data_IF_230301678057
#
_entry.id   IF_230301678057
#
_cell.length_a   1.000
_cell.length_b   1.000
_cell.length_c   1.000
_cell.angle_alpha   90.00
_cell.angle_beta   90.00
_cell.angle_gamma   90.00
#
_symmetry.space_group_name_H-M   'P 1'
#
loop_
_entity.id
_entity.type
_entity.pdbx_description
1 polymer ?
#
# COMPACT_ATOMS: atom_id res chain seq x y z
N UNK A 1 26.07 6.68 -1.95
CA UNK A 1 23.86 5.99 -1.88
C UNK A 1 23.35 7.12 -2.41
N UNK A 2 22.55 6.52 -3.17
CA UNK A 2 21.75 7.26 -3.94
C UNK A 2 20.60 8.11 -3.01
N UNK A 3 20.03 7.73 -2.53
CA UNK A 3 18.76 8.10 -1.25
C UNK A 3 19.30 7.57 0.55
N UNK A 4 18.67 8.70 0.84
CA UNK A 4 18.39 8.75 2.11
C UNK A 4 17.48 8.17 3.15
N UNK A 5 16.36 8.49 2.15
CA UNK A 5 14.74 8.34 2.70
C UNK A 5 14.00 7.63 1.92
N UNK A 6 13.31 6.86 1.96
CA UNK A 6 12.79 5.99 0.88
C UNK A 6 11.20 5.80 1.87
N UNK A 7 10.48 5.82 0.99
CA UNK A 7 8.93 6.12 1.49
C UNK A 7 8.52 4.99 0.76
N UNK A 8 8.15 3.79 1.39
CA UNK A 8 6.98 2.39 0.69
C UNK A 8 5.62 2.82 0.73
N UNK A 9 5.00 2.16 -0.27
CA UNK A 9 3.48 1.54 -0.11
C UNK A 9 3.69 0.21 0.70
N UNK A 10 2.50 -0.18 0.84
CA UNK A 10 2.49 -1.03 2.23
C UNK A 10 1.71 -2.77 1.01
N UNK A 11 0.45 -2.77 0.98
CA UNK A 11 -0.05 -3.59 0.27
C UNK A 11 0.00 -3.86 -0.82
N UNK A 12 0.79 -5.04 -1.60
CA UNK A 12 1.54 -5.12 -3.10
C UNK A 12 2.66 -4.63 -2.46
N UNK A 13 3.63 -4.10 -2.40
CA UNK A 13 4.92 -3.65 -2.27
C UNK A 13 5.79 -4.41 -1.54
N UNK A 14 5.27 -4.27 -0.08
CA UNK A 14 5.73 -4.86 1.48
C UNK A 14 5.37 -6.22 1.42
N UNK A 15 4.11 -6.05 1.62
CA UNK A 15 3.18 -7.33 1.93
C UNK A 15 2.31 -7.60 0.90
N UNK A 16 2.38 -9.19 0.39
CA UNK A 16 1.44 -9.88 0.22
C UNK A 16 0.02 -10.06 1.45
N UNK A 17 -0.96 -8.47 0.67
CA UNK A 17 -2.47 -8.87 1.49
C UNK A 17 -3.35 -9.43 1.22
N UNK A 18 -3.90 -9.49 -0.46
CA UNK A 18 -4.62 -9.62 -1.21
C UNK A 18 -5.49 -10.77 -1.05
N UNK A 19 -4.88 -12.18 -0.13
CA UNK A 19 -5.82 -13.20 0.36
C UNK A 19 -7.01 -13.16 1.44
N UNK A 20 -6.63 -11.89 2.41
CA UNK A 20 -6.80 -11.92 3.57
C UNK A 20 -8.05 -10.38 3.14
N UNK A 21 -7.70 -10.01 2.01
CA UNK A 21 -9.11 -8.37 1.57
C UNK A 21 -9.93 -9.06 0.76
N UNK A 22 -9.95 -10.52 -0.15
CA UNK A 22 -10.68 -11.14 -0.66
C UNK A 22 -11.72 -12.25 0.36
N UNK A 23 -11.11 -12.67 1.43
CA UNK A 23 -11.50 -13.34 2.26
C UNK A 23 -12.90 -12.20 2.98
N UNK A 24 -11.93 -10.76 3.14
CA UNK A 24 -12.82 -9.97 3.67
C UNK A 24 -13.82 -9.46 2.86
N UNK A 25 -14.02 -9.20 1.83
CA UNK A 25 -15.08 -8.63 0.43
C UNK A 25 -16.45 -9.93 0.87
N UNK A 26 -15.47 -11.37 0.30
CA UNK A 26 -16.54 -12.17 0.06
C UNK A 26 -17.00 -12.88 1.78
N UNK A 27 -16.63 -11.95 3.00
CA UNK A 27 -17.50 -12.57 4.18
C UNK A 27 -18.78 -11.59 3.80
N UNK A 28 -18.21 -10.44 3.27
CA UNK A 28 -19.34 -9.37 3.78
C UNK A 28 -20.61 -9.67 2.50
N UNK A 29 -19.94 -10.30 0.74
CA UNK A 29 -21.02 -10.96 0.24
C UNK A 29 -22.00 -12.42 0.54
N UNK A 30 -21.05 -12.81 1.07
CA UNK A 30 -21.91 -13.79 1.84
C UNK A 30 -23.00 -13.33 3.12
N UNK A 31 -22.94 -12.69 3.69
CA UNK A 31 -23.53 -12.05 4.60
C UNK A 31 -24.69 -11.04 4.24
N UNK A 32 -24.70 -10.73 2.68
CA UNK A 32 -25.40 -9.77 2.11
C UNK A 32 -26.48 -10.73 1.13
N UNK A 33 -26.51 -11.97 0.64
CA UNK A 33 -27.09 -12.62 -0.19
C UNK A 33 -26.19 -12.49 -1.65
N UNK A 34 -24.57 -12.28 -1.85
CA UNK A 34 -24.04 -11.32 -3.19
C UNK A 34 -23.14 -11.95 -3.62
N UNK A 35 -22.86 -12.30 -5.12
CA UNK A 35 -22.22 -12.78 -5.35
C UNK A 35 -20.52 -12.76 -4.95
N UNK A 36 -19.65 -13.84 -4.28
CA UNK A 36 -18.30 -13.89 -4.29
C UNK A 36 -17.67 -13.81 -5.64
N UNK A 37 -16.22 -12.87 -5.19
CA UNK A 37 -15.25 -12.91 -6.18
C UNK A 37 -14.18 -13.83 -6.35
N UNK A 38 -13.24 -13.83 -6.84
CA UNK A 38 -11.85 -15.12 -6.72
C UNK A 38 -10.88 -14.02 -5.96
N UNK A 39 -9.81 -14.33 -6.16
CA UNK A 39 -9.03 -13.01 -5.38
C UNK A 39 -8.45 -12.66 -6.60
N UNK A 40 -8.02 -12.81 -7.79
CA UNK A 40 -8.08 -12.10 -8.65
C UNK A 40 -8.72 -10.80 -9.16
N UNK A 41 -10.19 -11.58 -9.07
CA UNK A 41 -11.02 -9.78 -9.52
C UNK A 41 -10.79 -8.88 -7.98
N UNK A 42 -10.57 -9.43 -6.64
CA UNK A 42 -10.38 -8.73 -5.89
C UNK A 42 -9.64 -7.82 -6.19
N UNK A 43 -8.35 -8.32 -6.37
CA UNK A 43 -6.73 -7.46 -6.73
C UNK A 43 -7.05 -6.02 -7.60
N UNK A 44 -7.90 -6.73 -8.64
CA UNK A 44 -8.25 -5.55 -9.93
C UNK A 44 -9.32 -4.38 -9.39
N UNK A 45 -9.75 -4.31 -7.40
CA UNK A 45 -10.35 -3.62 -7.12
C UNK A 45 -9.80 -2.84 -5.96
N UNK A 46 -9.05 -3.38 -5.85
CA UNK A 46 -7.75 -2.93 -4.99
C UNK A 46 -7.16 -1.49 -5.36
N UNK A 47 -6.52 -0.53 -4.39
CA UNK A 47 -5.54 0.63 -4.47
C UNK A 47 -6.03 2.05 -4.16
N UNK A 48 -7.44 2.23 -4.43
CA UNK A 48 -8.08 3.76 -3.58
C UNK A 48 -8.63 3.66 -2.03
N UNK A 49 -8.01 2.99 -1.36
CA UNK A 49 -8.22 2.30 0.22
C UNK A 49 -9.72 1.45 0.04
N UNK A 50 -10.04 0.92 1.38
CA UNK A 50 -11.19 0.30 1.56
C UNK A 50 -12.55 0.51 1.49
N UNK A 51 -12.89 1.75 1.15
CA UNK A 51 -14.48 2.50 1.04
C UNK A 51 -14.51 2.31 -0.59
N UNK A 52 -13.40 2.65 -1.62
CA UNK A 52 -13.27 2.27 -3.17
C UNK A 52 -13.53 1.02 -3.36
N UNK A 53 -12.64 -0.06 -2.65
CA UNK A 53 -12.53 -1.44 -3.05
C UNK A 53 -14.32 -1.98 -2.53
N UNK A 54 -14.88 -1.21 -0.91
CA UNK A 54 -16.00 -1.91 -0.75
C UNK A 54 -17.40 -1.58 -2.01
N UNK A 55 -17.26 -0.34 -2.16
CA UNK A 55 -18.13 0.39 -4.05
C UNK A 55 -17.95 -0.74 -4.92
N UNK A 56 -16.66 -1.27 -4.91
CA UNK A 56 -16.22 -1.72 -6.64
C UNK A 56 -16.98 -3.36 -6.73
N UNK A 57 -16.94 -3.68 -5.29
CA UNK A 57 -17.39 -5.34 -5.19
C UNK A 57 -18.97 -5.22 -4.57
N UNK A 58 -19.95 -4.21 -4.06
CA UNK A 58 -21.13 -3.84 -3.72
C UNK A 58 -21.61 -3.95 -5.16
N UNK A 59 -22.90 -4.49 -5.33
CA UNK A 59 -24.13 -4.51 -6.06
C UNK A 59 -24.45 -3.36 -6.39
N UNK A 60 -25.08 -2.51 -7.72
CA UNK A 60 -25.01 -1.35 -7.63
C UNK A 60 -26.49 -0.77 -6.92
N UNK A 61 -27.22 -1.42 -7.12
CA UNK A 61 -28.52 -1.49 -6.26
C UNK A 61 -28.41 -1.34 -4.27
N UNK A 62 -26.79 -1.80 -4.48
CA UNK A 62 -26.24 -1.16 -2.40
C UNK A 62 -25.52 -0.21 -2.70
N UNK A 63 -25.11 0.11 -3.94
CA UNK A 63 -24.23 1.26 -3.42
C UNK A 63 -25.05 3.24 -2.97
N UNK A 64 -26.38 2.70 -2.28
CA UNK A 64 -26.33 3.95 -1.43
C UNK A 64 -25.86 4.29 0.08
N UNK A 65 -25.46 5.47 -0.04
CA UNK A 65 -24.25 5.83 1.29
C UNK A 65 -24.86 4.93 2.67
N UNK A 66 -25.99 5.12 2.77
CA UNK A 66 -26.08 4.29 3.72
C UNK A 66 -25.75 2.88 3.52
N UNK A 67 -26.02 2.39 2.80
CA UNK A 67 -25.83 0.79 2.45
C UNK A 67 -24.38 0.62 2.57
N UNK A 68 -23.40 1.59 1.35
CA UNK A 68 -22.21 1.63 1.62
C UNK A 68 -21.59 2.12 3.19
N UNK A 69 -21.69 2.44 3.57
CA UNK A 69 -21.20 2.80 5.07
C UNK A 69 -21.60 1.36 5.98
N UNK A 70 -22.64 0.88 5.87
CA UNK A 70 -23.14 -0.42 6.68
C UNK A 70 -21.86 -1.93 6.34
N UNK A 71 -21.67 -1.90 4.73
CA UNK A 71 -21.07 -2.83 3.83
C UNK A 71 -19.03 -2.41 4.78
N UNK A 72 -19.14 -0.95 4.70
CA UNK A 72 -17.97 -0.59 4.97
C UNK A 72 -17.66 -1.40 6.67
N UNK A 73 -18.58 -0.67 7.40
CA UNK A 73 -18.61 -1.60 8.45
C UNK A 73 -18.64 -2.75 8.92
N UNK A 74 -19.08 -4.18 8.03
CA UNK A 74 -18.95 -4.82 8.10
C UNK A 74 -18.07 -5.65 7.64
N UNK A 75 -16.72 -5.37 6.52
CA UNK A 75 -15.56 -5.22 6.36
C UNK A 75 -14.56 -5.00 7.04
N UNK A 76 -15.14 -3.74 7.53
CA UNK A 76 -14.00 -3.75 8.59
C UNK A 76 -13.66 -4.28 9.75
N UNK A 77 -15.13 -4.66 10.44
CA UNK A 77 -15.24 -5.33 11.50
C UNK A 77 -14.51 -7.03 11.18
N UNK A 78 -14.78 -7.25 10.17
CA UNK A 78 -14.29 -9.24 9.76
C UNK A 78 -12.41 -8.98 9.48
N UNK A 79 -11.91 -7.69 8.49
CA UNK A 79 -10.91 -7.66 8.21
C UNK A 79 -9.68 -7.36 9.58
N UNK A 80 -10.58 -6.89 10.57
CA UNK A 80 -9.50 -5.76 11.62
C UNK A 80 -9.15 -7.69 12.19
N UNK A 81 -10.26 -8.23 12.56
CA UNK A 81 -9.83 -9.71 13.09
C UNK A 81 -9.23 -10.61 12.25
N UNK A 82 -8.63 -10.28 11.11
CA UNK A 82 -8.68 -11.18 9.72
C UNK A 82 -7.35 -11.50 9.23
N UNK A 83 -6.55 -10.35 9.02
CA UNK A 83 -5.95 -9.13 8.48
C UNK A 83 -4.55 -9.88 8.16
N UNK A 84 -4.04 -11.11 8.96
CA UNK A 84 -2.86 -11.33 9.09
C UNK A 84 -2.89 -13.02 9.17
N UNK A 85 -4.24 -13.54 8.58
CA UNK A 85 -3.98 -15.06 8.25
C UNK A 85 -2.97 -15.46 7.39
N UNK A 86 -3.34 -15.20 5.80
CA UNK A 86 -2.59 -14.64 4.87
C UNK A 86 -1.26 -14.07 4.26
N UNK A 87 -1.66 -12.71 5.26
CA UNK A 87 -0.92 -11.96 4.78
C UNK A 87 1.01 -12.06 5.06
N UNK A 88 1.59 -11.60 4.40
CA UNK A 88 3.32 -12.23 4.54
C UNK A 88 3.71 -11.10 3.50
N UNK A 89 5.25 -10.82 4.16
CA UNK A 89 6.14 -10.00 3.17
C UNK A 89 6.27 -10.98 2.30
N UNK A 90 6.46 -10.18 1.09
CA UNK A 90 7.53 -11.06 -0.39
C UNK A 90 8.72 -11.11 -0.18
N UNK A 91 9.05 -12.17 -0.78
CA UNK A 91 10.24 -12.47 -1.04
C UNK A 91 11.65 -11.57 -0.82
N UNK A 92 12.15 -11.79 0.25
CA UNK A 92 13.55 -10.93 0.72
C UNK A 92 13.15 -9.10 0.99
N UNK A 93 11.92 -8.95 1.03
CA UNK A 93 11.42 -7.66 1.54
C UNK A 93 12.36 -7.77 3.29
N UNK A 94 12.35 -8.33 3.71
CA UNK A 94 12.52 -8.32 4.94
C UNK A 94 14.04 -8.18 5.23
N UNK A 95 14.60 -8.87 4.37
CA UNK A 95 16.29 -8.74 4.85
C UNK A 95 16.59 -7.73 4.05
N UNK A 96 15.96 -6.98 2.48
CA UNK A 96 16.48 -6.17 2.33
C UNK A 96 15.88 -4.77 3.29
N UNK A 97 15.01 -4.45 4.04
CA UNK A 97 14.60 -4.01 5.17
C UNK A 97 15.66 -3.44 6.10
N UNK A 98 15.80 -4.80 6.68
CA UNK A 98 17.12 -5.00 7.79
C UNK A 98 18.55 -4.47 7.65
N UNK A 99 18.97 -4.57 6.24
CA UNK A 99 20.24 -4.22 5.52
C UNK A 99 19.79 -2.50 5.47
N UNK A 100 19.10 -1.90 4.74
CA UNK A 100 18.29 -0.51 4.72
C UNK A 100 18.52 0.07 5.93
N UNK A 101 18.36 -0.08 7.07
CA UNK A 101 18.14 0.18 8.12
C UNK A 101 19.25 0.00 9.28
N UNK A 102 20.17 -0.80 8.44
CA UNK A 102 21.80 -1.15 9.52
C UNK A 102 22.36 -0.22 8.71
N UNK A 103 22.42 0.09 7.63
CA UNK A 103 23.08 1.43 6.58
C UNK A 103 22.67 2.47 7.12
N UNK A 104 21.53 2.94 7.95
CA UNK A 104 21.04 3.81 8.57
C UNK A 104 20.30 4.99 7.71
N UNK A 105 19.52 4.25 6.68
CA UNK A 105 18.54 5.08 6.12
C UNK A 105 17.12 5.15 7.23
N UNK A 106 16.75 6.26 6.37
CA UNK A 106 14.98 6.68 6.92
C UNK A 106 14.02 6.08 6.60
N UNK A 107 13.42 4.81 7.02
CA UNK A 107 12.29 4.37 6.19
C UNK A 107 10.85 4.71 6.68
N UNK A 108 9.89 5.29 5.37
CA UNK A 108 8.62 5.26 6.06
C UNK A 108 8.05 4.61 5.40
N UNK A 109 6.61 4.21 5.92
CA UNK A 109 4.96 3.69 5.13
C UNK A 109 4.18 4.64 4.70
N UNK A 110 3.69 5.10 3.28
CA UNK A 110 2.50 5.55 3.23
C UNK A 110 1.52 5.09 2.57
N UNK A 111 0.57 4.87 2.71
CA UNK A 111 -0.61 3.44 2.56
C UNK A 111 -1.89 4.35 2.55
N UNK A 112 -2.80 4.05 1.39
CA UNK A 112 -4.00 4.12 1.09
C UNK A 112 -4.77 3.38 2.30
N UNK A 113 -4.33 2.76 2.94
CA UNK A 113 -4.77 1.27 3.91
C UNK A 113 -4.99 2.03 5.36
N UNK A 114 -6.40 1.80 6.11
CA UNK A 114 -6.34 2.84 7.57
C UNK A 114 -5.25 2.49 8.12
N UNK A 115 -5.17 3.78 8.88
CA UNK A 115 -3.70 4.09 9.34
C UNK A 115 -3.72 3.11 10.75
N UNK A 116 -4.73 2.86 11.48
CA UNK A 116 -5.04 1.67 13.08
C UNK A 116 -4.16 0.68 11.99
N UNK A 117 -4.68 -0.17 11.33
CA UNK A 117 -4.55 -1.35 10.25
C UNK A 117 -2.80 -1.28 9.91
N UNK A 118 -2.33 -0.21 9.02
CA UNK A 118 -1.44 -0.24 8.72
C UNK A 118 0.05 -0.28 9.49
N UNK A 119 -0.80 0.74 10.60
CA UNK A 119 0.81 0.83 11.93
C UNK A 119 0.63 -0.87 12.74
N UNK A 120 -0.80 -1.55 12.85
CA UNK A 120 -0.58 -2.86 13.57
C UNK A 120 0.21 -3.98 12.56
N UNK A 121 -0.29 -4.14 11.83
CA UNK A 121 0.23 -4.72 10.57
C UNK A 121 1.71 -4.86 10.13
N UNK A 122 2.21 -3.34 10.23
CA UNK A 122 3.57 -3.31 9.74
C UNK A 122 4.76 -3.48 11.15
N UNK A 123 4.19 -2.93 12.48
CA UNK A 123 4.78 -3.22 13.66
C UNK A 123 4.94 -5.28 13.89
N UNK A 124 3.69 -5.91 13.70
CA UNK A 124 4.11 -7.03 13.19
C UNK A 124 4.77 -7.84 12.61
N UNK A 125 4.79 -7.27 11.34
CA UNK A 125 5.86 -8.21 10.21
C UNK A 125 7.70 -7.26 10.30
N UNK A 126 7.67 -5.96 10.52
CA UNK A 126 8.84 -5.33 10.48
C UNK A 126 9.10 -4.46 12.34
N UNK A 127 8.66 -5.27 12.84
CA UNK A 127 9.20 -4.44 14.29
C UNK A 127 10.12 -3.33 13.94
N UNK A 128 10.34 -2.13 14.77
CA UNK A 128 11.23 -1.48 14.83
C UNK A 128 11.39 -0.65 13.94
N UNK A 129 11.97 -0.94 12.83
CA UNK A 129 12.40 -1.02 10.95
C UNK A 129 11.93 0.45 10.33
N UNK A 130 10.70 0.84 10.92
CA UNK A 130 9.97 2.01 10.01
C UNK A 130 9.81 3.40 10.67
N UNK A 131 10.55 4.31 11.08
CA UNK A 131 10.48 5.69 11.33
C UNK A 131 8.57 5.98 11.46
N UNK A 132 8.29 6.24 10.31
CA UNK A 132 7.18 6.69 10.39
C UNK A 132 5.83 5.57 9.55
N UNK A 133 5.00 5.59 10.21
CA UNK A 133 3.54 4.50 9.36
C UNK A 133 2.70 5.53 9.08
N UNK A 134 2.08 6.03 8.22
CA UNK A 134 1.04 6.25 7.89
C UNK A 134 0.29 6.24 6.96
N UNK A 135 -0.72 5.09 7.39
CA UNK A 135 -2.30 5.24 6.36
C UNK A 135 -3.09 6.13 6.10
N UNK A 136 -4.75 5.86 5.85
CA UNK A 136 -5.61 6.50 5.27
C UNK A 136 -6.29 7.16 6.72
N UNK A 137 -6.08 8.46 6.86
CA UNK A 137 -6.89 8.72 8.12
C UNK A 137 -8.25 9.29 8.03
N UNK A 138 -9.10 9.06 8.37
CA UNK A 138 -10.48 9.81 7.97
C UNK A 138 -11.30 11.16 7.66
N UNK A 139 -11.16 11.80 6.52
CA UNK A 139 -10.95 13.26 6.15
C UNK A 139 -9.56 13.95 6.16
N UNK A 140 -8.89 13.00 5.75
CA UNK A 140 -7.23 13.40 4.96
C UNK A 140 -7.42 13.22 3.44
N UNK A 141 -6.71 13.73 2.80
CA UNK A 141 -6.31 13.08 1.02
C UNK A 141 -5.25 11.64 1.43
N UNK A 142 -5.67 11.23 0.27
CA UNK A 142 -5.42 9.76 0.20
C UNK A 142 -4.42 9.51 -1.11
N UNK A 143 -3.92 8.92 -1.17
CA UNK A 143 -2.74 8.71 -2.81
C UNK A 143 -3.69 8.72 -3.83
N UNK A 144 -3.59 9.49 -4.78
CA UNK A 144 -2.31 10.69 -5.47
C UNK A 144 -1.64 11.35 -5.10
N UNK A 145 -2.76 11.98 -4.04
CA UNK A 145 -2.23 13.40 -3.01
C UNK A 145 -1.16 13.16 -2.46
N UNK A 146 -0.53 14.28 -2.76
CA UNK A 146 1.21 14.45 -2.39
C UNK A 146 1.03 14.64 -0.86
N UNK A 147 0.05 14.94 -0.21
CA UNK A 147 0.38 15.67 1.22
C UNK A 147 0.79 14.77 2.13
N UNK A 148 0.49 13.53 2.32
CA UNK A 148 0.64 12.28 2.78
C UNK A 148 2.01 12.26 2.90
N UNK A 149 2.69 12.25 1.65
CA UNK A 149 4.49 12.08 1.56
C UNK A 149 5.32 13.19 1.61
N UNK A 150 4.91 14.56 1.66
CA UNK A 150 5.39 15.54 1.99
C UNK A 150 5.25 15.77 3.56
N UNK A 151 4.03 15.24 4.21
CA UNK A 151 4.31 15.66 5.54
C UNK A 151 4.93 14.16 6.10
N UNK A 152 5.64 12.91 5.36
CA UNK A 152 6.59 12.26 5.74
C UNK A 152 7.76 12.49 6.19
N UNK A 153 7.86 13.12 4.59
CA UNK A 153 9.41 14.14 4.80
C UNK A 153 9.97 14.91 5.14
N UNK A 154 8.35 15.79 6.02
CA UNK A 154 8.58 17.07 7.11
C UNK A 154 8.79 16.28 8.24
N UNK A 155 8.27 15.32 8.77
CA UNK A 155 8.13 14.85 10.34
C UNK A 155 9.92 13.95 10.31
N UNK A 156 10.48 13.68 9.15
CA UNK A 156 11.57 12.96 8.70
C UNK A 156 13.03 14.23 8.36
N UNK A 157 12.64 15.32 8.22
CA UNK A 157 13.86 16.40 7.55
C UNK A 157 14.17 15.40 6.53
N UNK A 158 13.36 15.03 5.93
CA UNK A 158 14.09 14.67 4.27
C UNK A 158 13.55 15.53 3.57
N UNK A 159 15.04 15.52 2.62
CA UNK A 159 14.58 15.96 1.25
C UNK A 159 14.48 15.61 -0.30
N UNK A 160 13.66 15.81 -1.01
CA UNK A 160 12.72 15.54 -2.44
C UNK A 160 13.57 14.78 -3.14
N UNK A 161 15.37 15.14 -3.38
CA UNK A 161 16.07 14.51 -4.22
C UNK A 161 17.08 13.73 -3.72
N UNK A 162 17.05 13.32 -2.41
CA UNK A 162 17.52 12.27 -1.54
C UNK A 162 16.17 11.19 -1.05
N UNK A 163 15.14 11.97 -1.54
CA UNK A 163 14.31 10.49 -1.21
C UNK A 163 13.56 9.70 -2.00
N UNK A 164 13.15 8.15 -1.85
CA UNK A 164 12.79 7.81 -3.22
C UNK A 164 10.79 7.01 -2.89
N UNK A 165 10.49 7.42 -3.15
CA UNK A 165 9.00 7.07 -3.67
C UNK A 165 9.11 5.37 -4.11
N UNK A 166 8.27 4.44 -3.56
CA UNK A 166 8.62 2.68 -3.59
C UNK A 166 7.04 1.77 -3.86
N UNK A 167 6.41 1.65 -4.74
CA UNK A 167 5.15 1.44 -4.74
C UNK A 167 4.47 0.35 -5.67
N UNK A 168 3.81 -0.51 -6.11
CA UNK A 168 3.64 -1.62 -7.20
C UNK A 168 2.42 -1.03 -7.62
N UNK A 169 1.76 0.87 -7.77
CA UNK A 169 0.84 1.00 -8.98
C UNK A 169 1.11 2.66 -9.44
N UNK A 170 -0.18 2.69 -10.00
CA UNK A 170 -0.09 4.00 -10.70
C UNK A 170 -0.01 5.24 -9.31
N UNK A 171 -1.06 4.56 -8.84
CA UNK A 171 -1.25 5.47 -7.64
C UNK A 171 0.01 6.19 -6.84
N UNK A 172 1.00 5.24 -6.71
CA UNK A 172 2.31 5.33 -5.85
C UNK A 172 3.30 6.34 -6.95
N UNK A 173 3.31 5.94 -8.18
CA UNK A 173 3.95 6.74 -9.11
C UNK A 173 3.42 8.36 -9.23
N UNK A 174 2.29 8.09 -9.40
CA UNK A 174 1.78 9.66 -9.15
C UNK A 174 2.00 10.58 -7.83
N UNK A 175 1.81 9.57 -6.97
CA UNK A 175 2.31 10.25 -5.48
C UNK A 175 3.67 10.94 -5.52
N UNK A 176 4.66 9.70 -5.67
CA UNK A 176 5.94 10.29 -5.84
C UNK A 176 5.96 11.59 -6.78
N UNK A 177 5.52 11.71 -7.86
CA UNK A 177 5.70 12.57 -8.82
C UNK A 177 4.83 13.95 -8.23
N UNK A 178 3.66 13.56 -7.65
CA UNK A 178 3.08 14.83 -7.34
C UNK A 178 3.50 15.74 -5.89
N UNK A 179 4.62 14.50 -5.26
CA UNK A 179 5.19 15.34 -4.07
C UNK A 179 6.73 15.89 -4.35
N UNK A 180 6.85 15.78 -6.13
CA UNK A 180 8.58 15.63 -6.32
C UNK A 180 9.59 14.99 -5.96
N UNK A 181 9.91 13.92 -5.61
CA UNK A 181 9.92 12.58 -5.46
C UNK A 181 10.63 11.81 -6.66
N UNK A 182 11.19 11.16 -6.97
CA UNK A 182 11.50 9.97 -7.80
C UNK A 182 10.84 8.90 -7.51
N UNK A 183 9.93 8.25 -8.14
CA UNK A 183 9.33 6.87 -8.33
C UNK A 183 9.40 5.49 -8.45
N UNK A 184 9.82 4.32 -8.19
CA UNK A 184 10.69 2.93 -8.52
C UNK A 184 9.26 2.36 -8.16
N UNK A 185 8.55 1.70 -9.47
CA UNK A 185 7.64 0.31 -9.32
C UNK A 185 8.39 -0.35 -9.22
N UNK A 186 7.43 -1.60 -8.36
CA UNK A 186 7.82 -3.35 -8.12
C UNK A 186 6.69 -3.37 -8.60
N UNK A 187 7.30 -4.64 -9.56
CA UNK A 187 6.92 -6.00 -10.37
C UNK A 187 6.12 -6.64 -10.03
N UNK A 188 5.87 -7.00 -8.65
CA UNK A 188 5.68 -8.66 -7.87
C UNK A 188 4.66 -7.87 -7.51
N UNK A 189 4.00 -6.64 -7.07
CA UNK A 189 2.56 -6.14 -6.77
C UNK A 189 1.37 -6.75 -7.22
N UNK A 190 0.50 -5.84 -7.09
CA UNK A 190 -1.29 -6.29 -7.83
C UNK A 190 -1.35 -5.18 -9.10
N UNK A 191 0.05 -4.67 -9.62
CA UNK A 191 -0.47 -3.59 -11.01
C UNK A 191 0.48 -4.61 -12.02
N UNK A 192 0.24 -4.44 -13.21
CA UNK A 192 0.84 -4.92 -14.43
C UNK A 192 2.22 -4.09 -14.41
N UNK A 193 3.19 -4.90 -14.70
CA UNK A 193 4.67 -3.68 -15.61
C UNK A 193 4.07 -2.56 -16.23
N UNK A 194 2.58 -3.17 -17.12
CA UNK A 194 2.67 -2.08 -18.72
C UNK A 194 1.65 -0.79 -17.25
N UNK A 195 1.07 -0.77 -16.60
CA UNK A 195 0.01 -0.24 -15.53
C UNK A 195 1.59 1.07 -14.86
N UNK A 196 2.93 0.29 -14.40
CA UNK A 196 3.47 0.76 -13.79
C UNK A 196 4.48 2.23 -15.14
N UNK A 197 4.55 1.13 -16.07
CA UNK A 197 5.00 2.31 -17.54
C UNK A 197 4.12 3.31 -17.90
N UNK A 198 3.08 3.26 -18.24
CA UNK A 198 1.94 4.00 -18.48
C UNK A 198 1.80 4.87 -17.32
N UNK A 199 2.10 5.02 -16.99
CA UNK A 199 1.90 6.02 -14.64
C UNK A 199 3.39 6.84 -15.13
N UNK A 200 4.20 6.27 -15.93
CA UNK A 200 5.63 7.24 -16.38
C UNK A 200 6.63 7.10 -15.02
N UNK A 201 6.29 6.03 -14.74
CA UNK A 201 7.47 5.21 -13.67
C UNK A 201 9.33 5.54 -13.82
N UNK A 202 9.88 6.07 -12.93
CA UNK A 202 11.23 6.40 -13.02
C UNK A 202 12.21 5.18 -13.50
N UNK A 203 11.87 4.23 -12.44
CA UNK A 203 12.76 2.92 -12.72
C UNK A 203 12.05 2.00 -12.02
N UNK A 204 11.91 0.86 -12.83
CA UNK A 204 11.79 -0.16 -12.37
C UNK A 204 12.25 -1.48 -11.46
N UNK A 205 11.90 -2.44 -10.79
CA UNK A 205 12.63 -3.32 -9.97
C UNK A 205 11.71 -4.44 -10.05
N UNK A 206 11.89 -5.67 -10.67
CA UNK A 206 11.31 -6.70 -10.84
C UNK A 206 11.95 -7.81 -9.42
N UNK A 207 12.68 -7.51 -8.89
CA UNK A 207 13.29 -7.99 -7.48
C UNK A 207 13.86 -7.34 -6.01
N UNK A 208 13.79 -7.78 -5.21
CA UNK A 208 14.42 -7.28 -4.26
C UNK A 208 16.09 -6.94 -4.36
N UNK A 209 16.61 -7.39 -5.28
CA UNK A 209 17.69 -7.09 -5.22
C UNK A 209 18.11 -6.43 -6.41
N UNK A 210 17.19 -5.67 -7.59
CA UNK A 210 17.15 -4.51 -7.98
C UNK A 210 16.98 -3.58 -7.41
N UNK A 211 16.02 -3.88 -6.69
CA UNK A 211 15.09 -2.63 -5.68
C UNK A 211 16.42 -2.13 -5.06
N UNK A 212 17.06 -3.36 -4.28
CA UNK A 212 18.12 -2.58 -3.41
C UNK A 212 19.67 -2.04 -4.00
N UNK A 213 19.80 -2.38 -5.44
CA UNK A 213 20.50 -1.81 -6.04
C UNK A 213 19.92 0.06 -6.48
N UNK A 214 18.87 0.17 -6.96
CA UNK A 214 17.82 1.69 -6.87
C UNK A 214 18.12 2.49 -5.53
N UNK A 215 18.29 1.89 -4.41
CA UNK A 215 17.79 2.70 -3.25
C UNK A 215 19.00 2.75 -3.23
N UNK A 216 20.22 2.28 -3.07
CA UNK A 216 22.01 2.10 -2.65
C UNK A 216 22.88 2.74 -3.69
N UNK A 217 22.37 2.57 -4.92
CA UNK A 217 23.71 3.28 -5.96
C UNK A 217 24.22 2.47 -6.51
#
# INVERSE_FOLDING_TARGET
MMYRTVIFDLDGTLLDTISDLAAAANYVCRENDWPEYTVAEVESMVGNGIPKLVERFSPENARSPLMLANTLHQFNRYYGAHNMESTHPYPGIPELLRELHDRGLQMAVCSNKADEFSRVIVEHYFPGIFRLVRGNIPGTPVKPDPGVAKGIMERLGAEPGETLMVGDSDVDIHTGHNAGLRACGVTWGFRSRENLVDAGVDVLADTTAELKAVILG
#
